data_IF_723046247749
#
_entry.id   IF_723046247749
#
_cell.length_a   1.000
_cell.length_b   1.000
_cell.length_c   1.000
_cell.angle_alpha   90.00
_cell.angle_beta   90.00
_cell.angle_gamma   90.00
#
_symmetry.space_group_name_H-M   'P 1'
#
loop_
_entity.id
_entity.type
_entity.pdbx_description
1 polymer ?
#
# COMPACT_ATOMS: atom_id res chain seq x y z
N UNK A 1 18.29 -26.18 -6.67
CA UNK A 1 19.13 -25.49 -5.46
C UNK A 1 18.57 -24.35 -4.87
N UNK A 2 17.68 -23.63 -4.89
CA UNK A 2 16.95 -22.20 -4.76
C UNK A 2 15.52 -21.95 -4.47
N UNK A 3 15.05 -21.83 -2.74
CA UNK A 3 13.69 -21.81 -2.82
C UNK A 3 13.67 -21.70 -1.07
N UNK A 4 14.36 -21.27 -0.72
CA UNK A 4 14.30 -21.31 0.99
C UNK A 4 14.11 -20.24 1.70
N UNK A 5 14.44 -18.86 1.03
CA UNK A 5 14.84 -17.81 1.23
C UNK A 5 13.42 -16.64 1.30
N UNK A 6 12.51 -17.02 0.53
CA UNK A 6 10.57 -16.78 0.31
C UNK A 6 10.51 -16.97 1.29
N UNK A 7 10.27 -18.08 2.56
CA UNK A 7 9.45 -18.47 3.16
C UNK A 7 9.49 -17.85 4.96
N UNK A 8 11.01 -17.52 4.88
CA UNK A 8 11.13 -16.61 6.06
C UNK A 8 10.58 -14.81 6.04
N UNK A 9 10.74 -14.25 5.06
CA UNK A 9 9.67 -12.92 4.51
C UNK A 9 7.86 -12.91 4.90
N UNK A 10 7.61 -13.80 4.32
CA UNK A 10 5.68 -14.16 5.13
C UNK A 10 5.83 -14.24 6.59
N UNK A 11 6.65 -15.13 7.31
CA UNK A 11 6.32 -15.12 8.74
C UNK A 11 6.83 -13.88 9.41
N UNK A 12 7.58 -13.24 9.43
CA UNK A 12 8.18 -11.92 9.80
C UNK A 12 6.82 -10.91 9.86
N UNK A 13 6.43 -10.61 8.74
CA UNK A 13 5.06 -9.63 8.50
C UNK A 13 4.16 -9.82 8.94
N UNK A 14 3.57 -11.28 9.79
CA UNK A 14 2.37 -11.40 10.08
C UNK A 14 2.27 -11.29 11.75
N UNK A 15 3.66 -11.17 12.37
CA UNK A 15 4.04 -10.75 13.78
C UNK A 15 3.55 -9.69 14.30
N UNK A 16 3.58 -8.45 13.05
CA UNK A 16 2.95 -7.32 14.23
C UNK A 16 1.57 -6.89 13.94
N UNK A 17 0.78 -7.88 13.12
CA UNK A 17 -0.74 -7.64 13.09
C UNK A 17 -1.43 -8.05 14.44
N UNK A 18 -0.88 -8.63 15.32
CA UNK A 18 -1.39 -9.29 16.17
C UNK A 18 -1.70 -8.61 17.71
N UNK A 19 -0.98 -7.80 17.71
CA UNK A 19 -0.76 -6.73 18.96
C UNK A 19 -1.31 -5.70 19.37
N UNK A 20 -1.58 -5.18 18.66
CA UNK A 20 -2.29 -3.78 18.01
C UNK A 20 -3.62 -3.01 19.27
N UNK A 21 -4.04 -3.96 20.28
CA UNK A 21 -5.27 -3.65 20.79
C UNK A 21 -5.44 -3.29 22.34
N UNK A 22 -4.09 -2.78 22.75
CA UNK A 22 -3.77 -2.71 23.72
C UNK A 22 -3.31 -1.20 24.71
N UNK A 23 -3.57 -0.03 23.92
CA UNK A 23 -3.32 1.00 24.63
C UNK A 23 -3.35 1.81 25.63
N UNK A 24 -2.75 1.19 26.55
CA UNK A 24 -2.86 1.80 27.79
C UNK A 24 -2.08 3.23 28.42
N UNK A 25 -2.80 3.82 28.73
CA UNK A 25 -2.42 5.13 28.38
C UNK A 25 -1.75 6.07 30.07
N UNK A 26 -0.41 6.25 30.50
CA UNK A 26 -0.04 6.74 31.84
C UNK A 26 0.54 6.28 32.61
N UNK A 27 1.53 5.39 31.92
CA UNK A 27 3.03 4.84 32.63
C UNK A 27 4.82 5.21 31.65
N UNK A 28 4.83 6.35 32.32
CA UNK A 28 6.83 6.81 32.00
C UNK A 28 7.53 5.61 31.70
N UNK A 29 7.38 4.98 30.64
CA UNK A 29 7.90 4.08 30.04
C UNK A 29 9.61 4.73 29.68
N UNK A 30 10.73 4.00 30.68
CA UNK A 30 12.06 3.80 30.54
C UNK A 30 12.47 3.94 29.05
N UNK A 31 12.66 4.51 27.82
CA UNK A 31 12.85 4.91 26.91
C UNK A 31 14.16 3.94 26.75
N UNK A 32 13.58 2.94 25.99
CA UNK A 32 14.49 1.40 25.55
C UNK A 32 15.76 2.20 24.62
N UNK A 33 16.72 1.78 24.77
CA UNK A 33 17.54 2.02 23.48
C UNK A 33 18.12 1.72 22.67
N UNK A 34 18.70 2.06 21.23
CA UNK A 34 18.20 1.31 20.27
C UNK A 34 19.78 1.44 19.15
N UNK A 35 19.90 0.94 18.42
CA UNK A 35 21.10 1.14 17.27
C UNK A 35 20.42 1.27 15.78
N UNK A 36 19.55 0.66 15.89
CA UNK A 36 18.54 0.81 14.76
C UNK A 36 16.78 0.61 14.98
N UNK A 37 16.02 0.75 13.94
CA UNK A 37 14.53 0.62 13.96
C UNK A 37 14.45 -0.65 14.02
N UNK A 38 14.99 -1.88 13.79
CA UNK A 38 14.91 -3.28 14.01
C UNK A 38 15.09 -3.55 16.07
N UNK A 39 15.50 -2.93 16.31
CA UNK A 39 15.68 -3.12 17.81
C UNK A 39 14.31 -2.40 18.78
N UNK A 40 13.45 -1.67 18.18
CA UNK A 40 12.17 -1.27 18.61
C UNK A 40 11.18 -1.83 18.23
N UNK A 41 9.56 -1.75 19.43
CA UNK A 41 8.77 -2.54 18.93
C UNK A 41 7.83 -2.24 17.29
N UNK A 42 7.06 -3.37 17.18
CA UNK A 42 6.45 -2.81 15.61
C UNK A 42 5.69 -1.40 16.22
N UNK A 43 5.39 -0.34 15.23
CA UNK A 43 5.04 1.15 15.55
C UNK A 43 5.95 2.00 15.96
N UNK A 44 7.29 1.73 16.33
CA UNK A 44 8.44 2.42 16.87
C UNK A 44 9.75 2.97 15.95
N UNK A 45 10.02 3.62 15.76
CA UNK A 45 11.28 4.26 15.42
C UNK A 45 12.34 4.50 16.05
N UNK A 46 13.72 3.87 15.95
CA UNK A 46 14.65 4.40 16.48
C UNK A 46 15.40 6.00 16.09
N UNK A 47 14.92 6.89 17.33
CA UNK A 47 15.33 8.00 17.05
C UNK A 47 16.30 8.69 17.81
N UNK A 48 17.66 9.23 17.35
CA UNK A 48 19.10 9.40 18.02
C UNK A 48 18.33 11.51 17.75
N UNK A 49 18.81 11.46 19.17
CA UNK A 49 18.99 12.54 19.38
C UNK A 49 20.04 13.25 19.08
N UNK A 50 19.77 14.16 18.05
CA UNK A 50 21.14 15.24 17.23
C UNK A 50 21.99 15.21 17.57
N UNK A 51 23.07 14.52 17.24
CA UNK A 51 24.60 14.26 17.85
C UNK A 51 25.49 15.49 16.86
N UNK A 52 24.97 16.72 17.12
CA UNK A 52 26.07 17.81 17.03
C UNK A 52 27.55 17.44 17.38
N UNK A 53 28.16 17.59 16.40
CA UNK A 53 29.94 17.19 16.12
C UNK A 53 30.71 16.92 17.52
N UNK A 54 31.10 16.00 17.42
CA UNK A 54 32.29 15.18 17.81
C UNK A 54 32.05 13.90 18.92
N UNK A 55 31.18 13.15 19.18
CA UNK A 55 31.34 12.06 20.01
C UNK A 55 30.75 11.13 19.41
N UNK A 56 31.32 10.14 20.41
CA UNK A 56 30.88 8.47 19.73
C UNK A 56 29.71 7.99 19.60
N UNK A 57 29.61 6.72 18.41
CA UNK A 57 27.86 6.54 18.03
C UNK A 57 27.03 6.41 18.77
N UNK A 58 26.31 7.40 18.18
CA UNK A 58 24.84 7.44 19.00
C UNK A 58 23.75 6.69 19.43
N UNK A 59 23.83 5.78 20.39
CA UNK A 59 22.72 5.25 20.61
C UNK A 59 21.43 6.16 21.10
N UNK A 60 20.30 5.37 19.97
CA UNK A 60 18.84 6.22 19.76
C UNK A 60 18.37 5.85 20.89
N UNK A 61 16.84 6.31 20.65
CA UNK A 61 16.25 5.82 21.85
C UNK A 61 14.33 5.62 21.34
N UNK A 62 13.91 4.16 20.82
CA UNK A 62 12.92 3.83 20.45
C UNK A 62 11.68 5.20 20.76
N UNK A 63 11.09 5.58 20.11
CA UNK A 63 10.06 6.18 19.75
C UNK A 63 8.66 6.22 19.14
N UNK A 64 7.65 6.23 19.53
CA UNK A 64 6.65 6.18 18.67
C UNK A 64 6.40 6.59 17.49
N UNK A 65 5.90 5.88 16.31
CA UNK A 65 5.82 6.51 15.30
C UNK A 65 4.35 7.81 15.14
N UNK A 66 4.59 8.35 14.37
CA UNK A 66 3.70 9.85 14.64
C UNK A 66 1.88 9.55 14.02
N UNK A 67 0.96 9.66 14.91
CA UNK A 67 -0.31 9.50 13.75
C UNK A 67 -0.76 10.34 13.62
N UNK A 68 -2.19 10.04 12.72
CA UNK A 68 -2.77 10.92 12.13
C UNK A 68 -2.65 12.44 12.57
N UNK A 69 -2.39 13.13 11.73
CA UNK A 69 -2.45 15.13 12.38
C UNK A 69 -1.37 15.73 13.48
N UNK A 70 0.01 14.44 13.76
CA UNK A 70 1.09 15.03 14.06
C UNK A 70 2.00 15.33 13.44
N UNK A 71 2.85 15.96 13.30
CA UNK A 71 4.18 16.85 12.72
C UNK A 71 4.90 15.83 11.78
N UNK A 72 5.22 16.07 10.79
CA UNK A 72 6.64 15.06 10.23
C UNK A 72 7.17 15.92 9.29
N UNK A 73 8.36 14.88 8.67
CA UNK A 73 9.15 16.10 7.76
C UNK A 73 8.86 15.00 6.45
N UNK A 74 9.07 15.84 5.51
CA UNK A 74 8.26 15.28 4.21
C UNK A 74 9.62 14.66 3.46
N UNK A 75 11.03 15.12 3.89
CA UNK A 75 12.36 14.14 2.88
C UNK A 75 12.29 13.16 3.89
N UNK A 76 11.91 12.93 5.00
CA UNK A 76 12.35 11.65 5.78
C UNK A 76 11.88 10.29 5.36
N UNK A 77 11.07 10.04 4.47
CA UNK A 77 10.58 8.88 3.41
C UNK A 77 11.44 8.43 2.61
N UNK A 78 12.25 9.62 1.56
CA UNK A 78 13.07 9.34 0.60
C UNK A 78 13.98 8.65 0.99
N UNK A 79 14.11 7.90 1.62
CA UNK A 79 14.91 6.66 1.82
C UNK A 79 14.74 4.90 1.95
N UNK A 80 13.70 4.84 1.86
CA UNK A 80 13.42 2.96 1.32
C UNK A 80 13.23 1.99 2.64
N UNK A 81 13.09 1.06 2.41
CA UNK A 81 11.85 0.36 2.53
C UNK A 81 11.45 0.28 4.68
N UNK A 82 10.67 -0.31 4.77
CA UNK A 82 9.50 -0.74 5.67
C UNK A 82 10.69 -1.33 6.82
N UNK A 83 11.59 -1.98 6.55
CA UNK A 83 12.59 -2.57 7.27
C UNK A 83 14.40 -2.37 7.56
N UNK A 84 14.41 -1.59 6.56
CA UNK A 84 15.99 -1.43 6.59
C UNK A 84 16.60 -0.62 7.99
N UNK A 85 17.65 -0.96 8.52
CA UNK A 85 18.64 0.07 9.25
C UNK A 85 19.04 0.79 9.59
N UNK A 86 17.70 2.06 9.70
CA UNK A 86 17.66 3.17 9.72
C UNK A 86 17.02 3.81 11.07
N UNK A 87 18.12 4.94 11.67
CA UNK A 87 18.55 5.94 12.65
C UNK A 87 17.51 7.55 12.25
N UNK A 88 17.01 7.58 12.79
CA UNK A 88 16.35 8.90 12.24
C UNK A 88 16.39 9.92 13.01
N UNK A 89 16.61 10.98 12.88
CA UNK A 89 17.26 12.32 13.04
C UNK A 89 16.15 13.55 14.04
N UNK A 90 15.10 13.64 13.16
CA UNK A 90 14.69 14.97 13.15
C UNK A 90 12.56 14.32 13.53
N UNK A 91 12.42 13.43 13.52
CA UNK A 91 11.84 12.87 14.00
C UNK A 91 10.98 11.48 13.43
N UNK A 92 10.32 10.74 14.42
CA UNK A 92 9.86 9.09 13.91
C UNK A 92 8.82 9.43 12.42
N UNK A 93 8.63 8.34 11.17
CA UNK A 93 7.78 8.74 10.07
C UNK A 93 6.38 8.40 10.40
N UNK A 94 5.20 8.84 9.74
CA UNK A 94 4.19 8.43 10.28
C UNK A 94 3.99 6.62 10.57
N UNK A 95 2.94 6.45 11.12
CA UNK A 95 2.49 5.35 11.11
C UNK A 95 2.44 4.43 9.53
N UNK A 96 2.21 3.20 9.63
CA UNK A 96 2.04 2.54 8.66
C UNK A 96 0.43 2.65 8.26
N UNK A 97 0.71 2.75 6.78
CA UNK A 97 -0.80 3.53 6.04
C UNK A 97 -1.46 4.91 6.07
N UNK A 98 -0.12 5.80 6.89
CA UNK A 98 0.14 7.32 6.64
C UNK A 98 1.43 7.47 5.70
N UNK A 99 0.77 8.83 5.36
CA UNK A 99 1.94 9.32 4.17
C UNK A 99 2.11 11.21 5.07
N UNK A 100 3.12 11.55 5.14
CA UNK A 100 3.79 12.79 5.26
C UNK A 100 3.21 13.99 4.08
N UNK A 101 2.00 14.90 4.37
CA UNK A 101 1.93 15.41 3.57
C UNK A 101 2.34 17.07 3.66
N UNK A 102 2.74 17.60 3.03
CA UNK A 102 4.23 18.85 3.05
C UNK A 102 3.33 19.96 2.90
N UNK A 103 3.50 20.59 3.73
CA UNK A 103 2.74 22.38 4.14
C UNK A 103 3.10 23.01 3.23
N UNK A 104 3.93 23.22 2.63
CA UNK A 104 4.83 24.02 2.16
C UNK A 104 5.80 25.26 3.02
N UNK A 105 5.57 24.70 4.06
CA UNK A 105 6.71 25.54 5.43
C UNK A 105 7.82 24.89 5.50
N UNK A 106 8.78 25.21 5.26
CA UNK A 106 10.30 24.69 5.32
C UNK A 106 11.13 25.06 6.36
N UNK A 107 11.86 24.11 7.36
CA UNK A 107 12.72 24.44 8.61
C UNK A 107 13.86 23.67 8.13
N UNK A 108 14.74 24.91 8.24
CA UNK A 108 16.50 24.52 7.87
C UNK A 108 17.33 24.25 9.36
N UNK A 109 17.80 23.11 9.37
CA UNK A 109 18.24 22.14 7.90
C UNK A 109 17.49 21.16 7.38
N UNK A 110 16.19 21.03 7.93
CA UNK A 110 15.79 19.63 8.13
C UNK A 110 15.04 19.53 7.22
N UNK A 111 14.51 20.81 6.02
CA UNK A 111 13.99 20.45 5.08
C UNK A 111 12.46 20.85 5.35
N UNK A 112 11.07 19.86 4.58
CA UNK A 112 9.64 20.91 4.58
C UNK A 112 9.05 19.84 5.43
N UNK A 113 8.13 20.82 6.40
CA UNK A 113 7.39 19.77 7.15
C UNK A 113 5.94 19.76 7.18
N UNK A 114 5.12 18.89 7.33
CA UNK A 114 3.94 18.34 7.01
C UNK A 114 3.36 17.85 8.00
N UNK A 115 2.04 17.43 7.98
CA UNK A 115 1.16 16.51 8.64
C UNK A 115 1.06 15.11 8.68
N UNK A 116 0.84 14.24 9.31
CA UNK A 116 0.82 12.61 8.64
C UNK A 116 -0.87 12.43 8.53
N UNK A 117 -1.14 12.21 7.67
CA UNK A 117 -2.97 11.83 7.10
C UNK A 117 -2.64 10.34 6.91
N UNK A 118 -3.76 10.21 7.15
CA UNK A 118 -3.77 8.43 6.30
C UNK A 118 -4.14 8.66 4.83
N UNK A 119 -3.21 7.52 4.30
CA UNK A 119 -3.53 7.33 2.90
C UNK A 119 -4.75 6.93 2.62
N UNK A 120 -5.76 8.08 2.21
CA UNK A 120 -6.90 7.61 1.50
C UNK A 120 -6.47 7.07 0.73
N UNK A 121 -7.03 5.74 -0.07
CA UNK A 121 -6.76 5.13 -1.23
C UNK A 121 -7.13 5.94 -3.08
N UNK A 122 -5.76 6.58 -2.69
CA UNK A 122 -5.82 7.70 -4.36
C UNK A 122 -6.69 6.92 -5.07
N UNK A 123 -7.83 7.54 -5.26
CA UNK A 123 -8.76 6.73 -6.24
C UNK A 123 -8.46 7.09 -7.64
N UNK A 124 -7.51 6.31 -8.39
CA UNK A 124 -6.91 6.75 -9.55
C UNK A 124 -7.84 7.35 -10.49
N UNK A 125 -7.09 7.92 -11.20
CA UNK A 125 -8.75 8.67 -12.21
C UNK A 125 -8.69 7.55 -13.76
N UNK A 126 -9.35 7.57 -14.35
CA UNK A 126 -10.05 6.83 -15.88
C UNK A 126 -8.66 6.83 -16.21
N UNK A 127 -7.98 5.83 -16.76
CA UNK A 127 -6.90 5.58 -17.85
C UNK A 127 -5.72 5.03 -16.64
N UNK A 128 -5.39 5.41 -15.45
CA UNK A 128 -4.31 5.77 -14.31
C UNK A 128 -4.06 4.01 -14.50
N UNK A 129 -2.44 3.88 -14.38
CA UNK A 129 -2.10 2.59 -14.17
C UNK A 129 -2.71 2.04 -12.55
N UNK A 130 -3.34 1.10 -12.68
CA UNK A 130 -4.03 -0.05 -11.54
C UNK A 130 -3.35 -1.00 -11.02
N UNK A 131 -3.42 -1.74 -9.48
CA UNK A 131 -3.14 -3.18 -9.30
C UNK A 131 -3.67 -3.53 -8.84
N UNK A 132 -4.51 -3.39 -8.47
CA UNK A 132 -6.15 -3.20 -7.98
C UNK A 132 -7.33 -2.92 -8.16
N UNK A 133 -8.42 -3.47 -8.07
CA UNK A 133 -9.66 -2.57 -8.17
C UNK A 133 -10.31 -1.57 -7.22
N UNK A 134 -9.47 -1.86 -6.26
CA UNK A 134 -9.56 -0.51 -4.85
C UNK A 134 -8.44 0.15 -5.08
N UNK A 135 -7.73 0.35 -6.01
CA UNK A 135 -7.22 1.78 -6.72
C UNK A 135 -7.92 2.80 -7.37
N UNK A 136 -9.17 1.97 -7.55
CA UNK A 136 -9.86 2.76 -9.06
C UNK A 136 -11.17 3.00 -8.05
N UNK A 137 -11.94 4.31 -8.91
CA UNK A 137 -12.78 4.55 -8.18
C UNK A 137 -13.98 3.65 -7.96
N UNK A 138 -15.45 3.88 -7.09
CA UNK A 138 -15.84 2.98 -6.98
C UNK A 138 -17.20 2.55 -7.99
N UNK A 139 -17.39 2.93 -8.92
CA UNK A 139 -17.88 2.88 -10.27
C UNK A 139 -17.15 2.28 -11.22
N UNK A 140 -16.20 1.98 -10.89
CA UNK A 140 -14.36 1.74 -11.57
C UNK A 140 -13.99 0.38 -11.48
N UNK A 141 -13.46 0.03 -12.69
CA UNK A 141 -12.29 -1.49 -12.07
C UNK A 141 -11.20 -1.45 -12.79
N UNK A 142 -10.22 -2.29 -12.38
CA UNK A 142 -9.22 -2.26 -12.34
C UNK A 142 -8.94 -3.43 -13.94
N UNK A 143 -8.65 -2.53 -15.20
CA UNK A 143 -8.22 -3.95 -16.16
C UNK A 143 -7.16 -3.92 -16.48
N UNK A 144 -6.53 -5.45 -16.51
CA UNK A 144 -6.01 -5.26 -17.20
C UNK A 144 -5.37 -5.52 -18.83
N UNK A 145 -4.25 -4.40 -19.04
CA UNK A 145 -4.00 -4.52 -20.55
C UNK A 145 -3.22 -5.76 -20.87
N UNK A 146 -3.37 -6.89 -20.61
CA UNK A 146 -2.13 -7.74 -21.17
C UNK A 146 -2.83 -8.82 -21.76
N UNK A 147 -4.10 -8.76 -22.38
CA UNK A 147 -4.85 -10.04 -23.24
C UNK A 147 -3.72 -11.54 -23.38
N UNK A 148 -4.66 -12.31 -22.37
CA UNK A 148 -3.39 -13.77 -22.60
C UNK A 148 -3.66 -14.15 -24.14
N UNK A 149 -2.48 -14.30 -24.50
CA UNK A 149 -2.92 -14.64 -25.95
C UNK A 149 -2.49 -16.53 -26.58
N UNK A 150 -3.39 -17.28 -26.99
CA UNK A 150 -3.07 -18.58 -26.86
C UNK A 150 -3.26 -19.65 -25.68
N UNK A 151 -3.04 -20.70 -26.04
CA UNK A 151 -3.87 -21.90 -25.07
C UNK A 151 -2.98 -21.87 -23.76
N UNK A 152 -1.62 -21.08 -23.39
CA UNK A 152 -1.09 -21.09 -22.30
C UNK A 152 -1.56 -20.09 -21.51
N UNK A 153 -2.64 -21.15 -20.24
CA UNK A 153 -2.95 -20.42 -19.08
C UNK A 153 -1.28 -20.62 -18.27
N UNK A 154 -2.46 -18.97 -17.08
CA UNK A 154 -1.80 -19.16 -15.95
C UNK A 154 -0.41 -18.55 -15.26
N UNK A 155 0.47 -17.33 -15.93
CA UNK A 155 1.56 -16.88 -15.48
C UNK A 155 0.98 -15.21 -15.03
N UNK A 156 0.10 -14.60 -15.57
CA UNK A 156 0.20 -13.20 -15.50
C UNK A 156 -1.21 -12.59 -14.80
N UNK A 157 -1.46 -12.86 -13.66
CA UNK A 157 -2.62 -12.33 -13.24
C UNK A 157 -1.58 -12.12 -11.42
N UNK A 158 -0.34 -12.32 -11.57
CA UNK A 158 0.20 -11.62 -10.38
C UNK A 158 1.20 -10.62 -10.29
N UNK A 159 0.88 -9.44 -11.19
CA UNK A 159 1.62 -8.11 -11.47
C UNK A 159 1.45 -7.36 -12.42
N UNK A 160 0.07 -7.63 -13.18
CA UNK A 160 0.02 -6.71 -14.10
C UNK A 160 -0.50 -5.62 -14.09
N UNK A 161 -0.25 -4.60 -14.97
CA UNK A 161 -0.62 -2.94 -14.72
C UNK A 161 -1.87 -3.10 -15.24
N UNK A 162 -3.10 -2.77 -14.58
CA UNK A 162 -4.11 -2.49 -15.06
C UNK A 162 -4.31 -1.03 -15.90
N UNK A 163 -5.39 -0.58 -15.98
CA UNK A 163 -5.65 0.79 -16.12
C UNK A 163 -7.40 0.88 -15.75
N UNK A 164 -7.50 2.03 -14.78
CA UNK A 164 -9.11 2.15 -13.97
C UNK A 164 -9.98 2.74 -15.58
N UNK A 165 -10.76 1.60 -15.41
CA UNK A 165 -12.12 1.78 -16.78
C UNK A 165 -13.30 1.96 -15.96
N UNK A 166 -14.24 2.34 -16.66
CA UNK A 166 -15.69 2.13 -15.79
C UNK A 166 -16.56 1.16 -15.68
N UNK A 167 -17.09 1.02 -15.15
CA UNK A 167 -18.41 -0.30 -14.87
C UNK A 167 -18.92 -0.63 -16.12
N UNK A 168 -19.44 -1.49 -16.82
CA UNK A 168 -20.39 -1.74 -17.33
C UNK A 168 -21.35 -1.35 -17.90
N UNK A 169 -22.35 -0.29 -18.45
CA UNK A 169 -23.90 0.30 -18.16
C UNK A 169 -24.54 -0.91 -19.36
N UNK A 170 -26.02 -0.85 -19.43
CA UNK A 170 -26.77 -1.71 -20.41
C UNK A 170 -26.17 -1.53 -21.21
N UNK A 171 -26.25 -2.65 -21.90
CA UNK A 171 -25.68 -2.73 -23.16
C UNK A 171 -24.28 -3.43 -23.53
N UNK A 172 -23.79 -2.85 -22.64
CA UNK A 172 -21.84 -3.28 -22.47
C UNK A 172 -21.57 -4.50 -22.65
N UNK A 173 -20.61 -4.96 -23.18
CA UNK A 173 -20.08 -6.46 -23.10
C UNK A 173 -19.44 -6.36 -22.32
N UNK A 174 -19.81 -7.54 -20.93
CA UNK A 174 -19.02 -8.03 -20.08
C UNK A 174 -18.51 -9.92 -19.80
N UNK A 175 -18.23 -10.14 -19.05
CA UNK A 175 -17.38 -11.38 -18.87
C UNK A 175 -18.29 -12.36 -17.88
N UNK A 176 -18.74 -13.17 -18.31
CA UNK A 176 -19.95 -13.77 -17.09
C UNK A 176 -19.73 -14.66 -16.48
N UNK A 177 -18.12 -14.87 -15.63
CA UNK A 177 -17.54 -15.48 -14.84
C UNK A 177 -16.40 -14.54 -14.11
N UNK A 178 -16.47 -13.52 -14.34
CA UNK A 178 -16.00 -12.22 -13.19
C UNK A 178 -16.79 -12.31 -11.89
N UNK A 179 -16.33 -12.63 -11.52
CA UNK A 179 -16.96 -13.29 -9.74
C UNK A 179 -17.07 -11.50 -8.88
N UNK A 180 -15.81 -10.88 -8.79
CA UNK A 180 -15.56 -9.97 -7.80
C UNK A 180 -15.23 -8.29 -8.67
N UNK A 181 -15.45 -7.73 -8.65
CA UNK A 181 -14.90 -6.29 -9.41
C UNK A 181 -13.24 -5.95 -8.28
N UNK A 182 -13.09 -6.51 -7.62
CA UNK A 182 -12.08 -6.34 -6.70
C UNK A 182 -10.34 -6.90 -7.04
N UNK A 183 -10.51 -7.47 -8.19
CA UNK A 183 -9.33 -8.50 -8.53
C UNK A 183 -9.25 -7.85 -9.77
N UNK A 184 -7.81 -7.94 -10.60
CA UNK A 184 -7.66 -7.46 -11.56
C UNK A 184 -8.19 -7.82 -12.87
N UNK A 185 -9.31 -7.85 -13.75
CA UNK A 185 -10.18 -8.01 -14.59
C UNK A 185 -9.87 -7.64 -16.13
N UNK A 186 -9.99 -8.83 -16.97
CA UNK A 186 -9.75 -8.62 -18.40
C UNK A 186 -11.54 -7.75 -18.60
N UNK A 187 -12.26 -7.51 -18.42
CA UNK A 187 -13.28 -7.03 -18.84
C UNK A 187 -14.01 -6.24 -17.60
N UNK A 188 -14.44 -4.89 -17.57
CA UNK A 188 -14.96 -4.76 -16.19
C UNK A 188 -16.53 -5.24 -15.95
N UNK A 189 -17.05 -5.45 -14.74
CA UNK A 189 -18.51 -6.09 -14.19
C UNK A 189 -19.19 -5.13 -14.46
N UNK A 190 -20.45 -5.56 -14.65
CA UNK A 190 -21.70 -4.41 -14.69
C UNK A 190 -21.55 -3.70 -13.49
N UNK A 191 -22.35 -2.27 -13.64
CA UNK A 191 -22.78 -1.50 -12.38
C UNK A 191 -23.68 -2.02 -11.44
N UNK A 192 -24.20 -1.92 -10.16
CA UNK A 192 -24.46 -2.56 -9.26
C UNK A 192 -26.26 -2.41 -10.07
N UNK A 193 -26.94 -3.38 -9.47
CA UNK A 193 -28.39 -3.86 -10.63
C UNK A 193 -28.36 -4.21 -11.68
N UNK A 194 -27.43 -4.82 -12.82
CA UNK A 194 -27.14 -5.30 -14.04
C UNK A 194 -26.34 -6.72 -13.43
N UNK A 195 -27.41 -7.44 -14.66
CA UNK A 195 -26.62 -8.52 -14.27
C UNK A 195 -26.11 -8.95 -16.28
N UNK A 196 -24.85 -9.73 -15.66
CA UNK A 196 -23.74 -10.57 -17.16
C UNK A 196 -24.74 -11.22 -17.87
N UNK A 197 -25.32 -10.85 -18.60
CA UNK A 197 -26.33 -12.03 -19.55
C UNK A 197 -25.83 -12.72 -20.55
N UNK A 198 -25.06 -13.84 -20.39
CA UNK A 198 -24.58 -14.84 -21.77
C UNK A 198 -24.94 -14.86 -22.98
N UNK A 199 -24.53 -14.39 -24.07
CA UNK A 199 -24.90 -14.67 -25.55
C UNK A 199 -24.53 -15.70 -25.70
N UNK A 200 -23.72 -16.58 -25.51
CA UNK A 200 -23.30 -17.26 -25.94
C UNK A 200 -22.11 -17.83 -26.52
N UNK A 201 -21.81 -16.11 -26.91
CA UNK A 201 -20.11 -16.42 -27.34
C UNK A 201 -19.23 -16.60 -26.43
N UNK A 202 -18.04 -17.55 -26.95
CA UNK A 202 -17.06 -17.68 -25.90
C UNK A 202 -15.77 -17.03 -26.05
N UNK A 203 -14.86 -16.46 -25.78
CA UNK A 203 -13.78 -16.14 -26.09
C UNK A 203 -12.72 -17.25 -25.47
N UNK A 204 -11.99 -18.00 -26.08
CA UNK A 204 -10.98 -18.68 -25.47
C UNK A 204 -9.70 -18.03 -25.09
N UNK A 205 -8.96 -18.18 -23.85
CA UNK A 205 -9.77 -18.69 -23.11
C UNK A 205 -10.36 -17.85 -21.81
N UNK A 206 -10.97 -16.59 -22.07
CA UNK A 206 -11.86 -15.46 -20.84
C UNK A 206 -13.00 -16.26 -20.46
N UNK A 207 -13.70 -17.03 -21.17
CA UNK A 207 -14.82 -17.71 -20.88
C UNK A 207 -15.83 -17.49 -21.94
N UNK A 208 -17.18 -17.21 -21.23
CA UNK A 208 -18.52 -16.61 -22.16
C UNK A 208 -18.55 -15.42 -21.98
N UNK A 209 -18.66 -14.34 -23.15
CA UNK A 209 -19.31 -13.07 -23.13
C UNK A 209 -20.83 -13.00 -23.19
N UNK A 210 -21.28 -11.59 -22.45
CA UNK A 210 -22.56 -11.24 -22.25
C UNK A 210 -22.44 -10.18 -22.28
N UNK A 211 -24.00 -9.03 -22.35
CA UNK A 211 -24.18 -7.21 -22.28
C UNK A 211 -24.84 -7.52 -20.56
N UNK A 212 -24.59 -6.55 -19.64
CA UNK A 212 -24.96 -6.04 -19.01
C UNK A 212 -26.47 -5.73 -19.44
N UNK A 213 -27.43 -6.20 -18.58
CA UNK A 213 -28.79 -6.03 -18.49
C UNK A 213 -29.87 -6.93 -17.75
#
# INVERSE_FOLDING_TARGET
MTDLRLGFLIVVSLICLSEAGRRDSGHLRETKSCATSADCECGQCCLSPAVFRGKREAEGSCQPRLSAGDRCYVNNDQFLPSHSSHLYYNGCPCESGQTCFGSGQFEVPQGEIGFCTLIAPSKKAIGDSCSSGKDCAADECCVSTMRPLGRKKRLAVGGGRGACQKLGKAGDSCLVSVTTAEDTNWDCPCVSGLTCKGQGMFEIPLGERGQCG
#
